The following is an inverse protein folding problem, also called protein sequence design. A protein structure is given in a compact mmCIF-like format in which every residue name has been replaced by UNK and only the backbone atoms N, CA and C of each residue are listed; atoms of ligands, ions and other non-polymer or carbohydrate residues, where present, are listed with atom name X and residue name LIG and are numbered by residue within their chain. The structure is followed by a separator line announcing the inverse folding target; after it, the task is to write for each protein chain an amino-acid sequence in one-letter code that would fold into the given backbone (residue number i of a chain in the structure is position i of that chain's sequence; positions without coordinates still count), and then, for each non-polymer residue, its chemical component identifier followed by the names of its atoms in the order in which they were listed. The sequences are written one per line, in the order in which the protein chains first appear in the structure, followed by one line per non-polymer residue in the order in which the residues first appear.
data_IF_934716002307
#
_entry.id   IF_934716002307
#
_cell.length_a   1.000
_cell.length_b   1.000
_cell.length_c   1.000
_cell.angle_alpha   90.00
_cell.angle_beta   90.00
_cell.angle_gamma   90.00
#
_symmetry.space_group_name_H-M   'P 1'
#
loop_
_entity.id
_entity.type
_entity.pdbx_description
1 polymer ?
#
# COMPACT_ATOMS: atom_id res chain seq x y z
N UNK A 1 49.58 -23.80 -0.42
CA UNK A 1 49.96 -22.02 0.55
C UNK A 1 49.11 -21.25 0.94
N UNK A 2 49.15 -21.29 2.28
CA UNK A 2 48.20 -20.97 4.22
C UNK A 2 48.49 -19.72 3.61
N UNK A 3 46.96 -18.99 3.88
CA UNK A 3 46.43 -18.00 4.51
C UNK A 3 45.52 -17.76 5.22
N UNK A 4 45.97 -17.04 6.47
CA UNK A 4 44.78 -16.93 7.78
C UNK A 4 44.79 -15.42 8.08
N UNK A 5 43.26 -15.45 8.68
CA UNK A 5 42.98 -14.03 9.56
C UNK A 5 41.94 -13.01 9.07
N UNK A 6 41.33 -12.64 9.51
CA UNK A 6 40.41 -11.65 9.15
C UNK A 6 39.40 -11.90 10.01
N UNK A 7 38.85 -11.44 11.17
CA UNK A 7 38.28 -11.25 12.43
C UNK A 7 37.99 -9.48 12.49
N UNK A 8 37.03 -9.46 12.05
CA UNK A 8 36.34 -7.92 12.49
C UNK A 8 35.03 -7.83 13.22
N UNK A 9 35.16 -7.14 14.29
CA UNK A 9 34.49 -7.25 15.14
C UNK A 9 33.96 -5.55 15.33
N UNK A 10 32.42 -5.29 15.61
CA UNK A 10 32.10 -4.27 16.43
C UNK A 10 31.76 -2.84 15.21
N UNK A 11 30.69 -2.35 15.28
CA UNK A 11 29.84 -1.60 16.65
C UNK A 11 28.46 -1.50 16.54
N UNK A 12 27.83 -1.65 17.19
CA UNK A 12 26.17 -1.18 17.62
C UNK A 12 26.43 0.38 18.03
N UNK A 13 25.78 1.32 16.98
CA UNK A 13 24.87 2.85 17.21
C UNK A 13 23.59 2.34 17.90
N UNK A 14 23.78 2.93 19.20
CA UNK A 14 22.50 3.45 19.74
C UNK A 14 22.20 4.64 19.39
N UNK A 15 21.09 4.32 18.78
CA UNK A 15 19.98 5.72 18.33
C UNK A 15 19.06 6.32 19.56
N UNK A 16 19.79 7.00 20.55
CA UNK A 16 18.99 7.45 21.78
C UNK A 16 17.50 8.69 20.72
N UNK A 17 16.43 8.13 21.77
CA UNK A 17 15.46 8.77 21.08
C UNK A 17 15.26 10.18 22.00
N UNK A 18 15.08 11.65 21.34
CA UNK A 18 14.91 12.64 22.23
C UNK A 18 13.63 12.99 22.09
N UNK A 19 12.58 12.61 23.35
CA UNK A 19 11.38 13.20 23.38
C UNK A 19 11.65 14.78 23.68
N UNK A 20 10.56 15.31 22.54
CA UNK A 20 10.33 16.87 22.92
C UNK A 20 8.67 16.82 23.02
N UNK A 21 8.45 17.64 24.55
CA UNK A 21 7.33 17.67 24.62
C UNK A 21 7.32 19.45 25.00
N UNK A 22 5.74 19.73 24.44
CA UNK A 22 5.87 21.11 24.54
C UNK A 22 4.47 21.16 24.32
N UNK A 23 4.23 21.87 25.90
CA UNK A 23 2.76 22.53 26.22
C UNK A 23 2.81 23.85 25.82
N UNK A 24 1.33 24.21 25.12
CA UNK A 24 1.41 25.82 25.01
C UNK A 24 0.07 25.93 24.50
N UNK A 25 -0.94 26.55 26.04
CA UNK A 25 -1.76 27.53 26.57
C UNK A 25 -1.52 28.82 26.13
N UNK A 26 -2.31 29.36 25.08
CA UNK A 26 -2.70 30.52 24.81
C UNK A 26 -3.44 30.84 23.90
N UNK A 27 -4.81 32.39 23.98
CA UNK A 27 -5.49 33.43 23.34
C UNK A 27 -5.75 33.08 22.38
N UNK A 28 -7.16 32.77 22.05
CA UNK A 28 -7.82 34.19 21.53
C UNK A 28 -7.56 34.50 20.10
N UNK A 29 -8.46 34.93 19.05
CA UNK A 29 -8.66 36.56 18.52
C UNK A 29 -9.93 35.90 17.74
N UNK A 30 -10.90 36.77 18.15
CA UNK A 30 -12.49 37.07 17.51
C UNK A 30 -11.67 37.70 16.48
N UNK A 31 -12.52 37.82 15.29
CA UNK A 31 -12.36 38.71 13.97
C UNK A 31 -13.85 38.49 13.30
N UNK A 32 -14.54 39.95 13.64
CA UNK A 32 -15.80 40.72 13.15
C UNK A 32 -15.12 41.50 12.10
N UNK A 33 -16.26 41.55 11.39
CA UNK A 33 -16.81 42.66 10.30
C UNK A 33 -16.14 42.50 8.69
N UNK A 34 -16.93 42.80 7.80
CA UNK A 34 -17.96 43.52 7.31
C UNK A 34 -18.49 43.38 6.14
N UNK A 35 -19.86 43.23 5.59
CA UNK A 35 -20.52 43.96 4.67
C UNK A 35 -20.06 44.46 3.26
N UNK A 36 -20.91 43.59 2.43
CA UNK A 36 -20.77 43.65 0.77
C UNK A 36 -22.10 43.72 0.49
N UNK A 37 -23.06 44.49 0.49
CA UNK A 37 -24.73 44.98 -0.23
C UNK A 37 -23.97 45.24 -2.04
N UNK A 38 -24.46 44.39 -2.83
CA UNK A 38 -24.76 44.75 -3.91
C UNK A 38 -25.73 44.80 -4.98
N UNK A 39 -26.94 45.47 -4.73
CA UNK A 39 -28.47 45.45 -5.01
C UNK A 39 -28.49 45.78 -7.00
N UNK A 40 -28.99 44.63 -7.42
CA UNK A 40 -29.69 44.82 -8.97
C UNK A 40 -30.76 44.40 -9.63
N UNK A 41 -31.75 44.54 -9.39
CA UNK A 41 -32.44 44.33 -10.44
C UNK A 41 -34.03 43.33 -10.59
N UNK A 42 -34.78 43.69 -10.50
CA UNK A 42 -36.14 42.66 -10.73
C UNK A 42 -36.43 42.05 -12.32
N UNK A 43 -37.13 41.06 -12.34
CA UNK A 43 -37.50 40.43 -14.12
C UNK A 43 -38.46 39.61 -13.64
N UNK A 44 -39.74 39.40 -13.57
CA UNK A 44 -41.07 38.85 -13.83
C UNK A 44 -41.02 37.55 -13.73
N UNK A 45 -42.40 37.18 -13.08
CA UNK A 45 -43.12 36.08 -12.54
C UNK A 45 -43.47 35.03 -13.73
N UNK A 46 -43.14 33.82 -13.48
CA UNK A 46 -44.52 32.47 -14.11
C UNK A 46 -44.37 31.94 -12.96
N UNK A 47 -45.88 31.44 -13.12
CA UNK A 47 -45.97 30.30 -11.65
C UNK A 47 -46.06 28.61 -12.85
N UNK A 48 -44.44 28.27 -12.44
CA UNK A 48 -44.36 27.04 -12.76
C UNK A 48 -44.49 25.68 -11.93
N UNK A 49 -45.67 24.83 -12.68
CA UNK A 49 -46.09 23.88 -11.66
C UNK A 49 -45.23 22.97 -10.53
N UNK A 50 -45.04 22.98 -9.21
CA UNK A 50 -44.63 22.26 -8.64
C UNK A 50 -44.56 20.52 -8.41
N UNK A 51 -43.72 20.02 -9.44
CA UNK A 51 -43.80 18.31 -9.59
C UNK A 51 -42.96 18.18 -8.17
N UNK A 52 -43.48 17.27 -7.21
CA UNK A 52 -42.72 17.11 -6.44
C UNK A 52 -41.98 15.80 -6.58
N UNK A 53 -40.69 16.01 -7.07
CA UNK A 53 -40.03 14.72 -7.15
C UNK A 53 -39.61 13.76 -6.28
N UNK A 54 -40.24 12.50 -6.02
CA UNK A 54 -39.72 11.89 -4.83
C UNK A 54 -38.20 11.93 -4.95
N UNK A 55 -38.12 11.73 -3.34
CA UNK A 55 -36.73 11.55 -2.80
C UNK A 55 -35.92 10.52 -2.78
N UNK A 56 -35.18 10.83 -4.23
CA UNK A 56 -34.39 9.13 -4.20
C UNK A 56 -33.46 8.68 -2.68
N UNK A 57 -34.22 7.90 -1.90
CA UNK A 57 -33.09 7.40 -0.60
C UNK A 57 -31.70 7.23 -0.79
N UNK A 58 -30.96 7.70 -0.82
CA UNK A 58 -29.44 7.33 -0.95
C UNK A 58 -29.05 6.40 -0.05
N UNK A 59 -28.61 5.32 -1.47
CA UNK A 59 -28.65 3.75 -0.75
C UNK A 59 -26.80 4.25 0.09
N UNK A 60 -27.13 3.79 0.80
CA UNK A 60 -25.53 3.30 1.79
C UNK A 60 -24.33 3.01 0.88
N UNK A 61 -23.83 3.28 0.53
CA UNK A 61 -22.27 2.31 -0.11
C UNK A 61 -22.35 1.63 1.12
N UNK A 62 -21.77 0.44 0.74
CA UNK A 62 -21.49 -1.11 1.66
C UNK A 62 -19.62 -0.31 2.47
N UNK A 63 -19.87 0.10 3.42
CA UNK A 63 -18.81 0.19 4.23
C UNK A 63 -17.62 -1.08 4.76
N UNK A 64 -16.73 -0.66 4.20
CA UNK A 64 -15.54 -1.50 4.42
C UNK A 64 -15.85 -1.64 6.11
N UNK A 65 -15.14 -3.33 6.43
CA UNK A 65 -14.85 -3.88 8.14
C UNK A 65 -13.62 -4.62 7.65
N UNK A 66 -12.55 -3.84 7.66
CA UNK A 66 -11.05 -4.92 8.23
C UNK A 66 -11.57 -6.61 8.95
N UNK A 67 -11.74 -5.92 9.92
CA UNK A 67 -12.85 -7.37 10.87
C UNK A 67 -13.50 -8.27 10.48
N UNK A 68 -13.57 -7.96 9.59
CA UNK A 68 -14.90 -9.39 8.74
C UNK A 68 -13.88 -9.85 7.71
N UNK A 69 -13.17 -9.48 7.15
CA UNK A 69 -12.05 -10.05 6.49
C UNK A 69 -11.47 -11.04 6.90
N UNK A 70 -11.00 -12.39 6.02
CA UNK A 70 -10.80 -13.98 6.49
C UNK A 70 -9.55 -13.86 7.06
N UNK A 71 -9.56 -14.52 8.13
CA UNK A 71 -8.29 -14.86 8.83
C UNK A 71 -7.32 -16.07 8.07
N UNK A 72 -6.58 -15.84 7.50
CA UNK A 72 -5.41 -16.91 7.29
C UNK A 72 -4.45 -17.55 8.04
N UNK A 73 -4.48 -18.90 8.00
CA UNK A 73 -3.34 -19.50 8.66
C UNK A 73 -2.06 -19.50 7.77
N UNK A 74 -0.54 -18.71 8.70
CA UNK A 74 0.55 -18.63 7.76
C UNK A 74 1.10 -20.20 7.23
N UNK A 75 0.18 -21.38 7.62
CA UNK A 75 0.74 -22.28 7.33
C UNK A 75 0.25 -22.46 5.38
N UNK A 76 -0.73 -21.72 5.34
CA UNK A 76 -1.23 -21.94 3.77
C UNK A 76 -0.56 -20.63 3.41
N UNK A 77 0.29 -19.69 3.65
CA UNK A 77 1.21 -18.79 2.89
C UNK A 77 1.85 -19.86 1.60
N UNK A 78 1.43 -18.95 0.30
CA UNK A 78 2.53 -19.90 -1.01
C UNK A 78 4.06 -20.25 -0.12
N UNK A 79 4.17 -21.56 -1.12
CA UNK A 79 5.57 -21.89 -1.13
C UNK A 79 6.71 -21.22 -2.16
N UNK A 80 5.99 -20.63 -3.16
CA UNK A 80 6.32 -20.08 -3.94
C UNK A 80 5.94 -19.07 -5.17
N UNK A 81 6.46 -18.64 -5.68
CA UNK A 81 6.08 -17.19 -6.34
C UNK A 81 5.14 -17.60 -7.38
N UNK A 82 4.30 -18.39 -7.96
CA UNK A 82 3.24 -19.25 -8.78
C UNK A 82 2.15 -19.05 -8.19
N UNK A 83 2.33 -19.41 -6.48
CA UNK A 83 1.48 -19.64 -5.60
C UNK A 83 0.82 -18.18 -5.42
N UNK A 84 1.64 -17.33 -5.49
CA UNK A 84 1.08 -15.70 -5.11
C UNK A 84 0.77 -14.95 -6.43
N UNK A 85 1.57 -14.99 -7.04
CA UNK A 85 1.13 -14.41 -8.76
C UNK A 85 1.60 -15.83 -9.75
N UNK A 86 0.79 -15.49 -11.08
CA UNK A 86 1.28 -16.53 -11.69
C UNK A 86 2.07 -15.17 -12.85
N UNK A 87 2.88 -16.16 -13.67
CA UNK A 87 3.43 -15.67 -14.96
C UNK A 87 2.44 -14.73 -15.83
N UNK A 88 1.39 -15.91 -16.19
CA UNK A 88 0.19 -15.67 -16.57
C UNK A 88 -0.40 -14.29 -16.33
N UNK A 89 -0.96 -13.73 -15.04
CA UNK A 89 -1.71 -12.87 -14.41
C UNK A 89 -0.39 -11.97 -14.51
N UNK A 90 1.21 -12.07 -14.60
CA UNK A 90 1.78 -11.09 -14.47
C UNK A 90 2.31 -10.25 -15.77
N UNK A 91 1.58 -11.22 -17.12
CA UNK A 91 1.83 -11.04 -18.31
C UNK A 91 0.75 -10.21 -18.78
N UNK A 92 -0.85 -11.11 -18.15
CA UNK A 92 -2.02 -9.93 -18.25
C UNK A 92 -1.83 -8.43 -18.33
N UNK A 93 -0.97 -8.16 -16.43
CA UNK A 93 -1.41 -6.86 -16.15
C UNK A 93 -0.65 -6.09 -16.71
N UNK A 94 0.84 -6.35 -17.51
CA UNK A 94 1.95 -5.13 -17.84
C UNK A 94 1.76 -5.43 -19.27
N UNK A 95 1.18 -6.54 -20.06
CA UNK A 95 0.79 -6.03 -21.48
C UNK A 95 1.83 -7.12 -21.93
N UNK A 96 2.97 -7.29 -21.83
CA UNK A 96 3.71 -8.03 -22.36
C UNK A 96 4.92 -9.13 -21.29
N UNK A 97 5.30 -9.99 -21.46
CA UNK A 97 6.41 -10.87 -20.48
C UNK A 97 7.27 -10.21 -19.54
N UNK A 98 7.27 -9.95 -18.53
CA UNK A 98 8.42 -9.86 -17.96
C UNK A 98 9.89 -10.49 -18.09
N UNK A 99 10.43 -9.53 -18.12
CA UNK A 99 12.26 -10.76 -18.43
C UNK A 99 13.07 -10.84 -17.09
N UNK A 100 13.36 -12.05 -17.03
CA UNK A 100 13.70 -12.67 -15.76
C UNK A 100 13.44 -13.54 -15.09
N UNK A 101 14.18 -13.90 -14.12
CA UNK A 101 13.36 -15.12 -13.57
C UNK A 101 12.69 -14.40 -12.11
N UNK A 102 12.11 -15.59 -11.62
CA UNK A 102 11.68 -15.17 -9.34
C UNK A 102 12.41 -15.70 -8.87
N UNK A 103 12.55 -15.08 -7.21
CA UNK A 103 12.92 -15.27 -6.64
C UNK A 103 11.75 -15.01 -5.22
N UNK A 104 11.85 -16.64 -5.06
CA UNK A 104 10.78 -16.51 -3.62
C UNK A 104 11.69 -16.33 -2.02
N UNK A 105 10.79 -15.71 -1.37
CA UNK A 105 11.79 -15.97 0.06
C UNK A 105 10.71 -15.62 1.14
N UNK A 106 10.74 -17.07 2.03
CA UNK A 106 9.81 -17.05 3.31
C UNK A 106 10.44 -16.61 3.93
N UNK A 107 9.81 -15.60 5.11
CA UNK A 107 10.09 -15.01 6.91
C UNK A 107 9.40 -15.65 7.54
N UNK A 108 10.44 -15.94 8.78
CA UNK A 108 9.84 -16.13 10.14
C UNK A 108 9.06 -15.61 10.93
N UNK A 109 7.93 -15.59 11.49
CA UNK A 109 7.07 -14.93 12.14
C UNK A 109 7.93 -13.84 12.89
N UNK A 110 7.41 -12.99 13.50
CA UNK A 110 7.57 -11.98 14.00
C UNK A 110 6.83 -11.30 15.47
N UNK A 111 6.77 -11.86 16.31
CA UNK A 111 6.69 -11.82 17.61
C UNK A 111 6.03 -10.37 18.08
N UNK A 112 7.33 -9.17 17.52
CA UNK A 112 7.03 -8.01 18.40
C UNK A 112 5.82 -7.16 17.71
N UNK A 113 5.75 -7.52 16.33
CA UNK A 113 5.16 -7.40 15.48
C UNK A 113 3.78 -8.07 15.52
N UNK A 114 2.96 -8.74 16.03
CA UNK A 114 2.31 -9.88 16.12
C UNK A 114 2.33 -10.57 14.55
N UNK A 115 3.15 -10.60 13.57
CA UNK A 115 3.08 -10.91 12.20
C UNK A 115 3.51 -12.83 12.39
N UNK A 116 2.63 -13.39 11.92
CA UNK A 116 2.46 -14.98 11.74
C UNK A 116 3.32 -15.45 10.92
N UNK A 117 3.78 -14.93 9.72
CA UNK A 117 4.42 -15.27 8.47
C UNK A 117 4.04 -14.51 7.49
N UNK A 118 4.97 -14.31 6.44
CA UNK A 118 5.52 -13.40 5.26
C UNK A 118 6.27 -14.08 4.59
N UNK A 119 5.79 -14.04 3.47
CA UNK A 119 6.61 -14.38 1.92
C UNK A 119 6.59 -13.17 0.82
N UNK A 120 7.69 -12.99 -0.06
CA UNK A 120 8.33 -12.49 -0.67
C UNK A 120 8.24 -13.09 -2.04
N UNK A 121 7.75 -12.36 -2.97
CA UNK A 121 8.56 -12.56 -4.52
C UNK A 121 8.96 -11.70 -5.06
N UNK A 122 10.05 -11.88 -5.52
CA UNK A 122 10.63 -10.39 -6.70
C UNK A 122 10.58 -11.70 -8.21
N UNK A 123 10.00 -10.73 -9.03
CA UNK A 123 9.73 -11.15 -10.70
C UNK A 123 10.98 -10.19 -11.38
N UNK A 124 10.68 -10.76 -12.38
CA UNK A 124 12.20 -10.03 -13.40
C UNK A 124 13.44 -10.08 -12.69
N UNK A 125 13.69 -10.95 -12.05
CA UNK A 125 15.49 -10.62 -11.41
C UNK A 125 15.82 -10.99 -12.07
N UNK A 126 16.89 -10.21 -11.96
CA UNK A 126 18.79 -9.92 -12.71
C UNK A 126 19.87 -11.07 -11.53
N UNK A 127 20.55 -11.42 -12.18
CA UNK A 127 21.65 -12.22 -10.95
C UNK A 127 22.35 -11.77 -12.02
N UNK A 128 23.73 -11.73 -10.85
CA UNK A 128 24.71 -12.07 -11.34
C UNK A 128 25.74 -12.81 -11.60
N UNK A 129 26.68 -13.22 -12.17
CA UNK A 129 27.66 -14.38 -12.20
C UNK A 129 27.46 -15.31 -11.28
N UNK A 130 27.57 -15.21 -10.14
CA UNK A 130 27.78 -15.56 -8.94
C UNK A 130 25.99 -16.89 -8.27
N UNK A 131 25.56 -15.64 -9.06
CA UNK A 131 23.70 -16.76 -9.24
C UNK A 131 22.89 -15.67 -7.93
N UNK A 132 23.85 -14.55 -7.52
CA UNK A 132 23.12 -13.15 -6.52
C UNK A 132 22.17 -12.41 -7.34
N UNK A 133 20.92 -12.36 -6.42
CA UNK A 133 20.08 -10.75 -7.46
C UNK A 133 20.71 -9.79 -6.79
N UNK A 134 20.95 -9.20 -8.02
CA UNK A 134 21.15 -7.77 -7.66
C UNK A 134 20.11 -6.52 -8.16
N UNK A 135 18.85 -7.27 -8.03
CA UNK A 135 17.94 -6.46 -8.67
C UNK A 135 16.56 -7.14 -9.13
N UNK A 136 15.53 -6.23 -9.10
CA UNK A 136 14.34 -7.20 -9.76
C UNK A 136 13.33 -6.04 -9.84
N UNK A 137 12.69 -6.09 -11.02
CA UNK A 137 11.76 -5.15 -11.68
C UNK A 137 10.34 -5.18 -10.82
N UNK A 138 9.73 -6.35 -10.21
CA UNK A 138 8.46 -6.15 -9.38
C UNK A 138 8.58 -6.85 -8.04
N UNK A 139 8.33 -6.47 -7.04
CA UNK A 139 8.25 -6.99 -5.63
C UNK A 139 7.29 -7.29 -5.27
N UNK A 140 6.70 -8.61 -4.66
CA UNK A 140 5.02 -8.38 -4.14
C UNK A 140 5.32 -9.41 -2.73
N UNK A 141 4.81 -8.60 -1.70
CA UNK A 141 4.73 -9.52 -0.44
C UNK A 141 3.29 -9.96 0.13
N UNK A 142 3.40 -11.28 0.52
CA UNK A 142 2.49 -11.24 1.65
C UNK A 142 2.64 -11.39 3.22
N UNK A 143 1.92 -10.79 3.63
CA UNK A 143 2.10 -11.21 5.26
C UNK A 143 0.98 -11.50 5.99
N UNK A 144 1.11 -12.37 7.30
CA UNK A 144 -0.55 -12.70 8.03
C UNK A 144 0.05 -12.04 9.21
N UNK A 145 -1.42 -11.50 10.05
CA UNK A 145 -0.86 -11.27 11.58
C UNK A 145 -1.86 -12.32 12.42
N UNK A 146 -1.50 -11.90 13.84
CA UNK A 146 -2.56 -12.28 14.72
C UNK A 146 -3.98 -12.32 14.72
N UNK A 147 -4.41 -10.46 14.50
CA UNK A 147 -5.77 -10.10 14.12
C UNK A 147 -5.26 -9.07 13.21
N UNK A 148 -6.70 -8.44 13.00
CA UNK A 148 -6.77 -7.47 11.83
C UNK A 148 -6.50 -6.31 12.16
N UNK A 149 -6.61 -5.53 13.19
CA UNK A 149 -5.76 -4.59 13.77
C UNK A 149 -4.77 -4.27 14.08
N UNK A 150 -3.79 -5.58 14.06
CA UNK A 150 -1.97 -6.03 13.33
C UNK A 150 -1.95 -5.29 11.99
N UNK A 151 -2.72 -6.00 11.23
CA UNK A 151 -2.54 -6.03 9.97
C UNK A 151 -2.95 -4.82 9.02
N UNK A 152 -3.86 -3.83 9.73
CA UNK A 152 -4.36 -2.76 9.55
C UNK A 152 -3.34 -1.78 10.30
N UNK A 153 -2.82 -1.60 11.25
CA UNK A 153 -1.94 -0.74 12.36
C UNK A 153 -0.52 -1.31 10.73
N UNK A 154 -0.31 -2.20 10.51
CA UNK A 154 1.40 -2.11 10.08
C UNK A 154 0.98 -2.16 7.99
N UNK A 155 0.32 -2.50 7.97
CA UNK A 155 -0.52 -1.33 6.51
C UNK A 155 -0.14 0.26 6.83
N UNK A 156 -0.95 0.47 7.50
CA UNK A 156 -0.94 2.09 8.06
C UNK A 156 0.87 2.42 8.51
N UNK A 157 1.28 1.80 9.51
CA UNK A 157 2.68 2.00 9.31
C UNK A 157 3.83 2.03 8.33
N UNK A 158 3.62 1.06 7.04
CA UNK A 158 4.47 1.15 5.66
C UNK A 158 3.76 2.38 5.56
N UNK A 159 2.41 2.88 5.26
CA UNK A 159 2.67 4.12 4.22
C UNK A 159 3.23 5.29 4.77
N UNK A 160 2.88 5.46 6.24
CA UNK A 160 3.64 6.45 7.16
C UNK A 160 4.67 6.50 7.14
N UNK A 161 5.58 5.46 6.97
CA UNK A 161 7.24 5.25 6.56
C UNK A 161 7.62 5.89 5.07
N UNK A 162 6.84 5.27 4.28
CA UNK A 162 6.80 6.14 2.93
C UNK A 162 6.79 7.78 3.02
N UNK A 163 5.77 8.04 3.51
CA UNK A 163 5.23 9.14 3.62
C UNK A 163 6.60 9.96 4.38
N UNK A 164 6.45 9.79 5.27
CA UNK A 164 7.56 10.65 6.19
C UNK A 164 8.96 10.57 5.40
N UNK A 165 9.24 9.65 4.14
CA UNK A 165 10.22 10.27 3.47
C UNK A 165 10.19 10.66 2.33
N UNK A 166 9.13 11.65 1.64
CA UNK A 166 8.62 12.77 0.77
C UNK A 166 8.15 11.77 0.06
N UNK A 167 7.58 10.31 0.29
CA UNK A 167 6.28 10.35 -0.75
C UNK A 167 5.08 10.68 -0.77
N UNK A 168 4.33 10.59 -1.89
CA UNK A 168 3.10 11.28 -1.99
C UNK A 168 2.05 9.86 -1.59
N UNK A 169 1.08 9.94 -1.50
CA UNK A 169 0.06 8.95 -1.54
C UNK A 169 -1.42 9.36 -2.02
N UNK A 170 -2.22 8.08 -2.70
CA UNK A 170 -2.91 8.45 -3.02
C UNK A 170 -4.18 7.35 -2.34
N UNK A 171 -5.68 7.52 -1.75
CA UNK A 171 -6.62 6.05 -1.53
C UNK A 171 -7.00 6.08 -2.70
N UNK A 172 -7.00 4.07 -2.43
CA UNK A 172 -7.26 3.34 -4.08
C UNK A 172 -8.17 2.30 -3.43
N UNK A 173 -8.91 1.65 -4.72
CA UNK A 173 -9.74 0.31 -3.67
C UNK A 173 -9.55 -0.40 -4.80
N UNK A 174 -9.11 -1.76 -4.64
CA UNK A 174 -9.08 -3.07 -5.22
C UNK A 174 -9.69 -4.12 -5.01
N UNK A 175 -10.87 -4.28 -5.84
CA UNK A 175 -12.16 -5.25 -5.56
C UNK A 175 -12.82 -4.63 -4.28
N UNK A 176 -13.32 -3.50 -4.02
CA UNK A 176 -13.80 -2.94 -3.07
C UNK A 176 -13.06 -2.91 -1.51
N UNK A 177 -11.98 -3.52 -1.56
CA UNK A 177 -10.81 -3.29 -0.53
C UNK A 177 -9.90 -1.60 -0.51
N UNK A 178 -10.04 -1.30 1.21
CA UNK A 178 -9.49 0.06 0.77
C UNK A 178 -7.54 -0.24 0.01
N UNK A 179 -7.04 0.45 -0.35
CA UNK A 179 -5.45 0.55 -0.76
C UNK A 179 -4.72 1.59 -0.83
N UNK A 180 -3.70 1.66 -0.63
CA UNK A 180 -2.87 3.50 -0.66
C UNK A 180 -2.10 3.06 -1.82
N UNK A 181 -2.04 3.94 -2.81
CA UNK A 181 -1.09 3.84 -3.96
C UNK A 181 0.30 4.56 -3.28
N UNK A 182 1.12 4.80 -3.20
CA UNK A 182 2.26 5.71 -2.63
C UNK A 182 3.54 5.70 -3.88
N UNK A 183 3.66 6.98 -4.09
CA UNK A 183 5.04 7.43 -5.52
C UNK A 183 5.92 8.11 -4.90
N UNK A 184 7.03 8.52 -5.16
CA UNK A 184 7.69 9.23 -5.15
C UNK A 184 8.36 9.49 -6.50
N UNK A 185 8.75 10.97 -7.16
CA UNK A 185 9.54 10.96 -8.49
C UNK A 185 11.01 10.73 -8.65
N UNK A 186 11.05 9.70 -9.78
CA UNK A 186 12.45 9.11 -9.09
C UNK A 186 12.72 7.71 -9.03
N UNK A 187 11.69 7.50 -7.99
CA UNK A 187 11.54 6.41 -7.37
C UNK A 187 10.55 4.93 -7.56
N UNK A 188 10.75 3.54 -7.59
CA UNK A 188 9.77 2.97 -7.36
C UNK A 188 7.88 3.12 -6.48
N UNK A 189 7.19 2.84 -7.54
CA UNK A 189 5.71 2.55 -7.06
C UNK A 189 5.74 1.49 -5.90
N UNK A 190 4.54 1.75 -5.10
CA UNK A 190 4.32 1.17 -3.98
C UNK A 190 2.73 1.00 -3.91
N UNK A 191 2.10 -0.37 -3.74
CA UNK A 191 0.63 -0.25 -3.42
C UNK A 191 0.29 -0.92 -2.07
N UNK A 192 -0.15 -0.73 -1.29
CA UNK A 192 -0.31 -1.42 0.19
C UNK A 192 -1.61 -1.47 -0.13
N UNK A 193 -2.34 -2.66 0.62
CA UNK A 193 -3.45 -3.25 1.06
C UNK A 193 -3.62 -4.05 1.83
N UNK A 194 -4.75 -4.43 2.42
CA UNK A 194 -4.82 -4.93 4.33
C UNK A 194 -6.30 -5.52 3.88
N UNK A 195 -6.33 -6.75 4.85
CA UNK A 195 -7.86 -7.36 4.32
C UNK A 195 -7.85 -8.35 5.37
N UNK A 196 -8.66 -8.53 6.94
CA UNK A 196 -8.60 -9.21 7.39
C UNK A 196 -7.61 -9.52 8.60
N UNK A 197 -6.60 -10.42 8.47
CA UNK A 197 -5.19 -10.73 9.45
C UNK A 197 -4.41 -10.20 8.90
N UNK A 198 -4.37 -9.75 6.94
CA UNK A 198 -3.39 -9.67 5.73
C UNK A 198 -3.04 -8.92 5.79
N UNK A 199 -1.68 -8.35 5.31
CA UNK A 199 -1.79 -7.09 4.72
C UNK A 199 -0.67 -7.66 2.99
N UNK A 200 -0.82 -7.10 2.04
CA UNK A 200 -0.20 -6.72 0.77
C UNK A 200 0.44 -5.87 -0.05
N UNK A 201 1.69 -5.85 -0.39
CA UNK A 201 2.53 -4.87 -0.53
C UNK A 201 2.79 -5.47 -2.57
N UNK A 202 3.30 -4.26 -2.90
CA UNK A 202 3.63 -4.89 -4.01
C UNK A 202 4.44 -3.51 -4.76
N UNK A 203 5.25 -3.15 -5.16
CA UNK A 203 6.42 -2.49 -5.46
C UNK A 203 7.18 -2.72 -6.57
N UNK A 204 6.82 -1.86 -7.42
CA UNK A 204 7.49 -1.59 -9.19
C UNK A 204 8.22 -0.68 -9.13
N UNK A 205 9.01 -1.08 -9.99
CA UNK A 205 10.41 -0.01 -10.54
C UNK A 205 9.89 0.68 -11.23
N UNK A 206 10.18 2.07 -11.30
CA UNK A 206 9.58 3.17 -11.89
C UNK A 206 10.21 3.02 -13.63
N UNK A 207 11.25 2.17 -13.90
CA UNK A 207 11.91 1.89 -15.28
C UNK A 207 11.12 1.06 -15.74
N UNK A 208 10.53 -0.23 -15.35
CA UNK A 208 9.21 -1.01 -15.50
C UNK A 208 8.14 0.00 -16.49
N UNK A 209 7.40 0.50 -15.56
CA UNK A 209 6.37 1.17 -16.06
C UNK A 209 5.76 2.42 -14.71
N UNK A 210 5.14 3.38 -15.78
CA UNK A 210 5.70 5.06 -15.01
C UNK A 210 4.01 5.38 -14.73
N UNK A 211 4.05 6.14 -13.89
CA UNK A 211 2.69 7.32 -14.08
C UNK A 211 1.28 6.00 -13.63
N UNK A 212 0.20 6.78 -14.49
CA UNK A 212 -1.12 6.05 -14.29
C UNK A 212 -0.89 4.48 -14.85
N UNK A 213 0.20 4.35 -15.45
CA UNK A 213 0.18 2.71 -16.03
C UNK A 213 0.70 1.83 -14.98
N UNK A 214 1.38 2.74 -13.94
CA UNK A 214 1.97 1.83 -12.82
C UNK A 214 1.14 1.46 -11.90
N UNK A 215 0.11 2.16 -11.66
CA UNK A 215 -0.73 2.24 -10.77
C UNK A 215 -1.80 0.89 -11.64
N UNK A 216 -2.04 1.23 -12.34
CA UNK A 216 -3.11 -0.03 -13.15
C UNK A 216 -2.93 -1.43 -12.88
N UNK A 217 -1.54 -1.19 -13.36
CA UNK A 217 -0.55 -2.83 -13.19
C UNK A 217 -1.09 -3.54 -12.01
N UNK A 218 -0.50 -2.30 -10.89
CA UNK A 218 -0.08 -2.59 -10.05
C UNK A 218 -1.93 -3.27 -9.18
N UNK A 219 -2.80 -2.21 -9.52
CA UNK A 219 -4.26 -2.71 -9.45
C UNK A 219 -4.33 -4.45 -9.69
N UNK A 220 -4.32 -4.45 -10.87
CA UNK A 220 -3.82 -5.92 -11.50
C UNK A 220 -3.58 -6.62 -10.53
N UNK A 221 -2.62 -6.49 -10.10
CA UNK A 221 -1.86 -7.55 -9.59
C UNK A 221 -2.34 -7.86 -8.38
N UNK A 222 -2.33 -6.59 -7.50
CA UNK A 222 -3.13 -7.31 -6.07
C UNK A 222 -4.45 -7.52 -6.36
N UNK A 223 -5.23 -7.32 -7.05
CA UNK A 223 -6.64 -8.00 -7.78
C UNK A 223 -6.38 -9.97 -7.76
N UNK A 224 -5.18 -10.43 -8.63
CA UNK A 224 -5.02 -11.46 -8.56
C UNK A 224 -4.37 -11.76 -8.07
N UNK A 225 -3.39 -11.22 -7.00
CA UNK A 225 -3.02 -11.61 -5.70
C UNK A 225 -4.02 -12.24 -4.38
N UNK A 226 -5.13 -11.19 -4.65
CA UNK A 226 -6.52 -11.12 -3.86
C UNK A 226 -7.14 -12.55 -4.07
N UNK A 227 -7.50 -13.01 -5.10
CA UNK A 227 -7.95 -13.93 -6.01
C UNK A 227 -6.91 -15.43 -5.32
N UNK A 228 -5.83 -15.38 -5.46
CA UNK A 228 -5.56 -16.64 -5.29
C UNK A 228 -4.98 -16.72 -4.06
N UNK A 229 -5.46 -15.96 -3.06
CA UNK A 229 -4.79 -16.03 -1.47
C UNK A 229 -5.60 -16.30 -0.43
N UNK A 230 -7.37 -15.68 -1.51
CA UNK A 230 -8.69 -16.16 -0.50
C UNK A 230 -9.20 -17.26 -0.70
#
# INVERSE_FOLDING_TARGET
MTRISGLGVAAAAALALTACGGGGSAKGSTSTSTTGSASGKAGSTAPGSKSSAPASSASTAPSFDPAAGPIVDPAHLPKNCSGLITDADMQLALGNPLNGGDYFQPFQPDAGHKQTGRVKCQYGVVLDNAGKVTGNQVEVQLATYADAPSAQSRAAATVGTLAGGGAQYSPVSVSGHPATYVTEGGKDAVLVMYDGNRTFLVTVQEALVKGDDAKAFMLKIVDALYRHTT
#
